data_IF_521790314033
#
_entry.id   IF_521790314033
#
_cell.length_a   1.000
_cell.length_b   1.000
_cell.length_c   1.000
_cell.angle_alpha   90.00
_cell.angle_beta   90.00
_cell.angle_gamma   90.00
#
_symmetry.space_group_name_H-M   'P 1'
#
loop_
_entity.id
_entity.type
_entity.pdbx_description
1 polymer ?
#
# COMPACT_ATOMS: atom_id res chain seq x y z
N UNK A 1 5.76 22.64 -23.19
CA UNK A 1 4.66 22.77 -23.40
C UNK A 1 3.08 22.52 -22.63
N UNK A 2 2.25 22.59 -23.11
CA UNK A 2 1.37 22.24 -22.28
C UNK A 2 1.00 20.80 -22.80
N UNK A 3 1.50 20.37 -24.08
CA UNK A 3 1.19 18.78 -24.81
C UNK A 3 2.12 17.93 -24.30
N UNK A 4 3.22 18.67 -23.32
CA UNK A 4 4.37 17.82 -22.82
C UNK A 4 3.72 17.34 -21.36
N UNK A 5 3.03 18.53 -20.62
CA UNK A 5 2.35 18.03 -19.66
C UNK A 5 0.99 17.14 -19.82
N UNK A 6 0.32 17.41 -20.39
CA UNK A 6 -0.48 16.48 -20.51
C UNK A 6 -0.24 14.57 -21.21
N UNK A 7 0.96 14.85 -21.60
CA UNK A 7 1.32 13.30 -21.91
C UNK A 7 2.09 13.12 -20.48
N UNK A 8 2.58 13.37 -19.56
CA UNK A 8 2.86 13.29 -18.35
C UNK A 8 1.15 12.51 -17.54
N UNK A 9 1.29 11.21 -17.55
CA UNK A 9 0.61 10.59 -16.57
C UNK A 9 0.88 9.91 -15.83
N UNK A 10 0.06 10.21 -13.85
CA UNK A 10 0.64 9.03 -13.13
C UNK A 10 0.22 7.59 -13.73
N UNK A 11 1.33 6.99 -13.38
CA UNK A 11 0.73 5.64 -13.59
C UNK A 11 1.67 4.41 -12.47
N UNK A 12 1.37 3.34 -12.67
CA UNK A 12 2.04 2.17 -12.21
C UNK A 12 1.40 0.69 -11.58
N UNK A 13 1.10 0.44 -11.08
CA UNK A 13 1.00 -1.00 -10.58
C UNK A 13 1.45 -1.75 -9.61
N UNK A 14 1.05 -1.75 -8.40
CA UNK A 14 1.55 -2.58 -7.05
C UNK A 14 1.10 -4.20 -6.83
N UNK A 15 2.12 -4.47 -6.29
CA UNK A 15 1.99 -6.16 -6.22
C UNK A 15 2.29 -6.46 -4.32
N UNK A 16 1.67 -7.19 -3.89
CA UNK A 16 1.54 -7.43 -2.43
C UNK A 16 1.96 -8.90 -2.59
N UNK A 17 3.23 -9.01 -1.72
CA UNK A 17 3.81 -10.50 -1.33
C UNK A 17 4.08 -10.72 -0.14
N UNK A 18 4.30 -11.83 0.64
CA UNK A 18 4.78 -12.45 1.36
C UNK A 18 6.03 -13.35 1.17
N UNK A 19 7.09 -13.36 2.32
CA UNK A 19 8.12 -14.34 2.54
C UNK A 19 7.31 -16.27 2.11
N UNK A 20 6.47 -16.30 2.70
CA UNK A 20 6.17 -17.91 3.08
C UNK A 20 4.57 -17.58 2.75
N UNK A 21 3.54 -18.39 2.88
CA UNK A 21 2.08 -18.55 2.16
C UNK A 21 1.88 -19.50 3.91
N UNK A 22 1.71 -20.19 4.80
CA UNK A 22 1.06 -20.25 5.70
C UNK A 22 1.95 -19.92 7.07
N UNK A 23 1.09 -19.45 8.29
CA UNK A 23 1.42 -18.83 9.53
C UNK A 23 0.96 -19.53 10.34
N UNK A 24 1.67 -19.75 11.24
CA UNK A 24 1.18 -20.40 12.94
C UNK A 24 0.79 -18.94 13.41
N UNK A 25 0.38 -19.53 14.35
CA UNK A 25 -0.33 -18.47 15.64
C UNK A 25 1.21 -17.61 16.15
N UNK A 26 0.72 -16.42 16.39
CA UNK A 26 1.48 -15.74 16.67
C UNK A 26 2.64 -15.26 16.00
N UNK A 27 2.79 -15.53 14.45
CA UNK A 27 4.19 -15.30 14.03
C UNK A 27 3.82 -14.12 13.00
N UNK A 28 4.71 -13.32 12.37
CA UNK A 28 5.00 -11.71 12.06
C UNK A 28 4.69 -12.12 10.56
N UNK A 29 3.59 -11.66 10.09
CA UNK A 29 3.52 -11.85 8.59
C UNK A 29 3.94 -10.27 7.96
N UNK A 30 4.96 -10.63 7.11
CA UNK A 30 5.24 -9.18 6.68
C UNK A 30 4.79 -9.50 5.03
N UNK A 31 4.30 -8.13 5.00
CA UNK A 31 3.46 -8.10 3.69
C UNK A 31 4.47 -6.54 2.61
N UNK A 32 5.17 -7.37 1.59
CA UNK A 32 5.89 -6.57 1.10
C UNK A 32 4.72 -5.88 0.04
N UNK A 33 5.06 -4.23 -0.44
CA UNK A 33 4.19 -4.20 -0.90
C UNK A 33 5.47 -3.23 -2.20
N UNK A 34 5.30 -3.61 -3.49
CA UNK A 34 6.02 -3.52 -4.47
C UNK A 34 5.10 -2.80 -5.32
N UNK A 35 5.50 -1.75 -6.10
CA UNK A 35 5.75 -0.89 -6.93
C UNK A 35 6.24 -0.76 -8.66
N UNK A 36 5.42 -1.28 -9.27
CA UNK A 36 6.23 -1.38 -10.97
C UNK A 36 5.97 -0.05 -11.75
N UNK A 37 6.65 0.20 -12.69
CA UNK A 37 6.32 0.87 -14.11
C UNK A 37 5.53 2.49 -13.42
N UNK A 38 5.93 2.85 -12.07
CA UNK A 38 5.70 3.82 -11.57
C UNK A 38 5.89 5.11 -12.19
N UNK A 39 5.40 6.14 -12.72
CA UNK A 39 5.74 7.29 -13.17
C UNK A 39 4.60 8.65 -12.21
N UNK A 40 5.69 9.48 -11.58
CA UNK A 40 5.07 10.76 -11.06
C UNK A 40 4.21 10.63 -9.95
N UNK A 41 4.25 9.59 -8.97
CA UNK A 41 3.14 9.00 -8.35
C UNK A 41 3.76 9.78 -7.07
N UNK A 42 2.90 10.60 -5.84
CA UNK A 42 3.23 11.92 -5.61
C UNK A 42 2.16 11.36 -3.96
N UNK A 43 0.96 10.42 -4.22
CA UNK A 43 0.38 9.93 -3.04
C UNK A 43 0.13 8.39 -3.87
N UNK A 44 -0.33 8.24 -2.78
CA UNK A 44 -1.06 6.36 -2.83
C UNK A 44 -1.93 5.26 -1.90
N UNK A 45 -2.73 5.25 -2.15
CA UNK A 45 -3.60 4.33 -0.81
C UNK A 45 -4.04 3.29 -1.43
N UNK A 46 -4.80 2.36 -0.95
CA UNK A 46 -5.67 1.23 -1.83
C UNK A 46 -5.75 0.62 -0.18
N UNK A 47 -7.41 -0.66 -0.43
CA UNK A 47 -7.69 -1.24 0.91
C UNK A 47 -7.14 -2.65 0.81
N UNK A 48 -6.86 -3.11 1.97
CA UNK A 48 -6.71 -4.53 2.15
C UNK A 48 -7.56 -5.01 3.85
N UNK A 49 -8.63 -5.51 2.76
CA UNK A 49 -9.54 -6.19 4.10
C UNK A 49 -8.89 -7.46 4.17
N UNK A 50 -9.20 -7.60 5.68
CA UNK A 50 -9.41 -9.24 6.84
C UNK A 50 -9.90 -9.21 7.98
N UNK A 51 -10.14 -10.78 8.10
CA UNK A 51 -10.65 -10.81 9.06
C UNK A 51 -10.34 -10.67 10.51
N UNK A 52 -10.29 -9.56 11.68
CA UNK A 52 -9.67 -9.77 12.79
C UNK A 52 -9.51 -10.67 13.62
N UNK A 53 -10.00 -12.11 13.82
CA UNK A 53 -10.08 -13.27 13.88
C UNK A 53 -8.58 -14.03 13.59
N UNK A 54 -7.96 -13.30 12.41
CA UNK A 54 -7.25 -14.18 11.39
C UNK A 54 -5.36 -13.18 11.99
N UNK A 55 -5.81 -11.97 11.52
CA UNK A 55 -4.73 -10.95 11.90
C UNK A 55 -5.23 -9.67 12.91
N UNK A 56 -3.69 -9.45 13.59
CA UNK A 56 -3.95 -8.08 14.22
C UNK A 56 -2.56 -7.19 13.12
N UNK A 57 -3.28 -6.26 13.21
CA UNK A 57 -2.17 -5.00 12.84
C UNK A 57 -1.06 -4.68 13.37
N UNK A 58 -0.20 -4.32 13.32
CA UNK A 58 1.21 -4.07 14.01
C UNK A 58 1.43 -2.78 13.24
N UNK A 59 2.11 -2.31 12.04
CA UNK A 59 2.31 -1.52 11.54
C UNK A 59 3.14 -1.40 10.53
N UNK A 60 3.48 -0.52 9.97
CA UNK A 60 4.00 -0.30 8.57
C UNK A 60 5.39 0.19 8.48
N UNK A 61 6.19 -0.26 7.90
CA UNK A 61 7.72 0.41 7.91
C UNK A 61 7.91 0.26 6.63
N UNK A 62 7.88 1.43 6.36
CA UNK A 62 8.28 2.59 4.79
C UNK A 62 9.65 2.38 4.48
N UNK A 63 9.76 1.87 3.63
CA UNK A 63 11.24 1.84 2.39
C UNK A 63 11.12 3.01 1.61
N UNK A 64 10.85 2.73 -0.19
CA UNK A 64 10.48 3.75 -0.68
C UNK A 64 10.24 4.96 -0.71
N UNK A 65 9.16 4.71 0.25
CA UNK A 65 8.15 5.82 0.78
C UNK A 65 8.58 6.21 2.14
N UNK A 66 9.92 6.31 2.59
CA UNK A 66 10.46 6.74 3.61
C UNK A 66 10.05 8.30 3.91
N UNK A 67 10.54 8.85 2.96
CA UNK A 67 9.93 9.84 2.71
C UNK A 67 8.55 10.92 2.37
N UNK A 68 7.80 10.56 2.23
CA UNK A 68 6.32 10.15 2.48
C UNK A 68 5.31 10.15 3.78
N UNK A 69 4.59 11.13 4.01
CA UNK A 69 3.83 11.12 5.34
C UNK A 69 2.90 9.92 5.36
N UNK A 70 2.62 8.86 6.44
CA UNK A 70 2.10 7.82 6.62
C UNK A 70 0.73 8.43 7.21
N UNK A 71 -0.19 7.79 6.42
CA UNK A 71 -1.51 8.44 6.92
C UNK A 71 -2.85 7.49 6.84
N UNK A 72 -1.74 6.03 7.62
CA UNK A 72 -2.33 4.61 7.33
C UNK A 72 -3.38 4.74 8.42
N UNK A 73 -4.65 3.96 8.12
CA UNK A 73 -5.94 4.05 8.70
C UNK A 73 -6.01 2.57 8.80
N UNK A 74 -6.57 1.97 10.06
CA UNK A 74 -6.66 0.60 10.13
C UNK A 74 -8.24 0.66 10.64
N UNK A 75 -9.32 0.22 10.04
CA UNK A 75 -10.89 0.57 10.21
C UNK A 75 -11.86 -0.76 10.31
N UNK A 76 -12.50 -0.61 11.76
CA UNK A 76 -13.10 -1.79 11.72
C UNK A 76 -14.64 -1.50 11.16
N UNK A 77 -15.14 -2.47 10.26
CA UNK A 77 -16.33 -1.57 9.72
C UNK A 77 -17.72 -2.87 10.37
N UNK A 78 -18.93 -2.57 9.83
CA UNK A 78 -20.24 -2.97 10.78
C UNK A 78 -20.22 -4.31 10.44
N UNK A 79 -19.94 -5.22 9.53
CA UNK A 79 -19.93 -6.28 9.65
C UNK A 79 -18.75 -7.45 10.36
N UNK A 80 -18.15 -6.71 11.16
CA UNK A 80 -17.56 -7.39 11.70
C UNK A 80 -15.94 -7.64 11.04
N UNK A 81 -15.44 -7.25 9.51
CA UNK A 81 -14.28 -7.47 8.68
C UNK A 81 -13.25 -5.85 9.45
N UNK A 82 -12.14 -6.16 8.99
CA UNK A 82 -11.45 -5.18 9.11
C UNK A 82 -11.25 -4.80 8.08
N UNK A 83 -10.35 -3.19 7.98
CA UNK A 83 -9.82 -2.80 6.25
C UNK A 83 -8.70 -1.99 6.93
N UNK A 84 -7.60 -2.66 6.22
CA UNK A 84 -6.24 -1.73 6.44
C UNK A 84 -6.12 -0.44 5.39
N UNK A 85 -5.87 0.81 5.23
CA UNK A 85 -5.72 1.78 4.32
C UNK A 85 -4.43 2.16 3.97
N UNK A 86 -3.40 1.58 3.73
CA UNK A 86 -2.39 2.18 3.81
C UNK A 86 -2.55 3.13 3.11
N UNK A 87 -1.63 4.41 3.30
CA UNK A 87 -1.79 5.57 2.52
C UNK A 87 -0.54 6.66 3.08
N UNK A 88 -0.26 6.98 1.76
CA UNK A 88 1.31 7.52 1.89
C UNK A 88 1.06 8.92 0.87
N UNK A 89 1.06 9.85 1.49
CA UNK A 89 1.36 11.24 0.65
C UNK A 89 2.56 12.25 1.00
N UNK A 90 3.22 12.53 -0.27
CA UNK A 90 4.30 13.11 -0.26
C UNK A 90 3.98 14.58 -0.10
N UNK A 91 4.26 15.20 1.00
CA UNK A 91 3.94 16.79 1.79
C UNK A 91 5.17 17.01 2.22
N UNK A 92 5.28 18.35 1.01
CA UNK A 92 6.44 19.03 1.06
C UNK A 92 7.40 19.38 -0.31
N UNK A 93 8.52 19.46 -0.53
CA UNK A 93 9.32 19.29 -2.23
C UNK A 93 10.28 18.17 -2.22
N UNK A 94 9.91 16.81 -2.02
CA UNK A 94 10.48 15.91 -2.54
C UNK A 94 10.11 15.20 -3.67
N UNK A 95 10.92 14.28 -4.38
CA UNK A 95 10.23 14.10 -5.95
C UNK A 95 9.78 12.75 -5.72
N UNK A 96 8.90 13.01 -6.74
CA UNK A 96 7.88 11.73 -6.78
C UNK A 96 8.31 10.88 -7.30
N UNK A 97 7.87 9.33 -6.96
CA UNK A 97 8.82 7.81 -7.54
C UNK A 97 7.95 7.68 -8.28
N UNK A 98 9.18 7.32 -9.33
CA UNK A 98 9.33 6.32 -10.36
C UNK A 98 10.26 5.41 -10.87
N UNK A 99 9.71 4.50 -11.57
CA UNK A 99 9.90 3.04 -11.80
C UNK A 99 9.65 1.86 -11.04
N UNK A 100 10.74 1.26 -10.71
CA UNK A 100 10.56 0.18 -9.51
C UNK A 100 10.61 0.13 -8.26
N UNK A 101 9.97 0.07 -7.37
CA UNK A 101 10.70 0.53 -5.85
C UNK A 101 9.98 -0.68 -5.09
N UNK A 102 10.57 -0.95 -4.16
CA UNK A 102 10.02 -1.29 -2.62
C UNK A 102 9.27 0.05 -1.76
N UNK A 103 8.19 -0.39 -1.47
CA UNK A 103 7.45 1.24 -1.39
C UNK A 103 7.62 1.07 0.09
N UNK A 104 6.86 0.04 0.93
CA UNK A 104 6.86 0.01 2.50
C UNK A 104 6.56 -1.76 2.87
N UNK A 105 6.20 -2.13 4.24
CA UNK A 105 6.27 -3.47 4.34
C UNK A 105 4.90 -3.46 5.29
N UNK A 106 3.89 -4.14 5.35
CA UNK A 106 2.82 -4.09 6.32
C UNK A 106 2.87 -5.07 7.05
N UNK A 107 3.01 -4.98 8.37
CA UNK A 107 2.98 -5.79 9.27
C UNK A 107 2.43 -6.02 10.13
N UNK A 108 1.55 -7.41 9.87
CA UNK A 108 0.62 -8.23 10.81
C UNK A 108 0.83 -9.72 11.41
N UNK A 109 0.22 -9.47 12.64
CA UNK A 109 0.41 -10.46 13.13
C UNK A 109 -0.80 -12.09 13.22
N UNK A 110 -0.29 -12.95 12.98
CA UNK A 110 -1.19 -14.33 12.87
C UNK A 110 -1.57 -14.25 14.32
N UNK A 111 -3.06 -14.55 13.67
CA UNK A 111 -3.78 -14.70 15.53
C UNK A 111 -4.33 -16.62 15.86
N UNK A 112 -3.94 -17.02 14.62
CA UNK A 112 -4.38 -18.81 14.46
C UNK A 112 -3.76 -18.79 13.17
N UNK A 113 -3.46 -19.78 12.99
CA UNK A 113 -2.76 -20.80 11.88
C UNK A 113 -3.80 -20.23 10.75
N UNK A 114 -2.98 -19.52 9.28
CA UNK A 114 -3.56 -18.63 8.59
C UNK A 114 -2.59 -18.92 7.25
N UNK A 115 -3.33 -19.17 6.10
CA UNK A 115 -2.61 -19.13 4.64
C UNK A 115 -3.17 -18.18 4.05
N UNK A 116 -2.14 -16.65 3.94
CA UNK A 116 -1.95 -15.70 3.35
C UNK A 116 -2.40 -15.54 2.32
N UNK A 117 -3.93 -14.57 2.17
CA UNK A 117 -4.93 -14.83 0.63
C UNK A 117 -5.29 -13.61 0.72
N UNK A 118 -4.63 -12.04 1.40
CA UNK A 118 -5.26 -10.98 0.96
C UNK A 118 -4.72 -10.59 0.03
N UNK A 119 -5.48 -9.24 -0.44
CA UNK A 119 -5.54 -9.14 -2.21
C UNK A 119 -5.91 -7.32 -1.86
N UNK A 120 -4.87 -6.58 -2.34
CA UNK A 120 -5.14 -5.33 -2.74
C UNK A 120 -6.57 -4.67 -3.31
N UNK A 121 -7.34 -3.90 -3.07
CA UNK A 121 -8.42 -3.33 -4.09
C UNK A 121 -8.44 -1.89 -3.40
N UNK A 122 -9.25 -1.94 -4.68
CA UNK A 122 -10.07 0.20 -4.42
C UNK A 122 -8.41 0.85 -4.94
N UNK A 123 -7.58 0.48 -5.04
CA UNK A 123 -6.19 1.66 -5.28
C UNK A 123 -6.42 2.65 -6.21
N UNK A 124 -5.38 3.38 -5.46
CA UNK A 124 -5.20 5.02 -6.51
C UNK A 124 -3.89 4.82 -6.38
N UNK A 125 -3.61 6.06 -7.31
CA UNK A 125 -1.42 6.73 -7.16
C UNK A 125 -2.18 8.19 -7.43
N UNK A 126 -1.75 9.25 -7.09
CA UNK A 126 -1.96 10.56 -7.30
C UNK A 126 -0.63 11.38 -8.02
N UNK A 127 -0.95 11.97 -8.52
CA UNK A 127 0.15 12.85 -8.70
C UNK A 127 0.55 14.25 -7.95
N UNK A 128 1.02 15.14 -8.33
CA UNK A 128 1.51 16.46 -7.90
C UNK A 128 0.20 17.65 -8.42
N UNK A 129 -0.64 17.24 -9.55
CA UNK A 129 -1.66 17.77 -9.88
C UNK A 129 -2.80 17.28 -9.64
N UNK A 130 -3.04 16.27 -8.75
CA UNK A 130 -3.96 15.55 -8.15
C UNK A 130 -4.71 14.67 -9.54
N UNK A 131 -3.96 14.55 -10.62
CA UNK A 131 -4.54 13.27 -11.34
C UNK A 131 -4.42 11.96 -10.55
N UNK A 132 -5.63 10.99 -10.92
CA UNK A 132 -5.40 10.05 -10.38
C UNK A 132 -5.50 8.75 -11.32
N UNK A 133 -4.69 7.64 -10.99
CA UNK A 133 -4.77 6.52 -11.72
C UNK A 133 -5.16 5.38 -10.82
N UNK A 134 -6.50 4.80 -11.15
CA UNK A 134 -6.75 3.60 -10.54
C UNK A 134 -6.27 2.67 -10.55
N UNK A 135 -6.50 1.37 -9.63
CA UNK A 135 -6.32 0.05 -10.07
C UNK A 135 -6.51 -1.13 -9.07
#
# INVERSE_FOLDING_TARGET
GADAVRGEKVEGKLDISTPKQTYAKDELVEVLVKGTGLRFVNALSFALAYDPADYEFVGIQPLGMKNMENLTNDRLHTNGTKSLYPTFVNIGEHESLEGESNLFVIKLKAKRKVSFKLTATDGYLVDKLLNVHTF
#
